data_IF_785176197247
#
_entry.id   IF_785176197247
#
_cell.length_a   1.000
_cell.length_b   1.000
_cell.length_c   1.000
_cell.angle_alpha   90.00
_cell.angle_beta   90.00
_cell.angle_gamma   90.00
#
_symmetry.space_group_name_H-M   'P 1'
#
loop_
_entity.id
_entity.type
_entity.pdbx_description
1 polymer ?
#
# COMPACT_ATOMS: atom_id res chain seq x y z
N UNK A 1 -2.01 11.93 31.91
CA UNK A 1 -0.52 10.74 32.36
C UNK A 1 0.63 11.67 31.90
N UNK A 2 1.65 11.18 32.65
CA UNK A 2 3.08 11.94 32.51
C UNK A 2 3.64 11.56 31.11
N UNK A 3 3.58 12.73 30.17
CA UNK A 3 3.97 12.42 28.54
C UNK A 3 5.08 11.65 28.75
N UNK A 4 5.40 10.62 28.42
CA UNK A 4 6.40 9.94 27.91
C UNK A 4 7.39 9.98 27.00
N UNK A 5 8.87 10.49 27.04
CA UNK A 5 9.36 10.91 25.74
C UNK A 5 9.36 10.27 25.11
N UNK A 6 9.26 10.06 23.81
CA UNK A 6 9.50 9.03 22.26
C UNK A 6 10.88 8.47 22.94
N UNK A 7 11.04 7.36 22.66
CA UNK A 7 11.81 6.52 22.82
C UNK A 7 12.43 6.00 21.71
N UNK A 8 13.87 5.58 21.52
CA UNK A 8 14.27 4.60 20.21
C UNK A 8 14.70 5.46 18.33
N UNK A 9 14.61 7.04 18.67
CA UNK A 9 13.90 7.85 17.59
C UNK A 9 15.06 7.10 16.31
N UNK A 10 15.93 6.55 16.46
CA UNK A 10 16.76 6.06 15.38
C UNK A 10 16.19 4.88 14.87
N UNK A 11 15.49 4.21 15.64
CA UNK A 11 14.45 3.17 14.88
C UNK A 11 13.16 3.67 13.97
N UNK A 12 12.82 4.79 14.74
CA UNK A 12 11.64 4.94 13.98
C UNK A 12 11.73 5.36 12.65
N UNK A 13 13.45 6.51 12.58
CA UNK A 13 14.41 6.76 11.37
C UNK A 13 13.95 5.96 10.51
N UNK A 14 15.01 4.91 10.65
CA UNK A 14 14.76 3.43 9.91
C UNK A 14 13.40 2.63 9.18
N UNK A 15 12.10 2.72 10.21
CA UNK A 15 11.03 2.28 10.13
C UNK A 15 9.90 3.31 9.11
N UNK A 16 10.89 4.74 9.19
CA UNK A 16 9.83 5.93 7.95
C UNK A 16 10.68 5.55 6.53
N UNK A 17 11.65 5.28 5.97
CA UNK A 17 12.47 5.02 5.23
C UNK A 17 11.98 3.42 4.80
N UNK A 18 11.96 2.73 5.55
CA UNK A 18 11.21 1.70 4.71
C UNK A 18 9.96 1.63 3.99
N UNK A 19 9.15 2.60 4.99
CA UNK A 19 7.81 2.80 4.30
C UNK A 19 7.71 3.63 3.36
N UNK A 20 8.86 4.74 2.81
CA UNK A 20 8.91 5.46 2.09
C UNK A 20 9.41 4.51 0.90
N UNK A 21 10.15 3.98 0.89
CA UNK A 21 10.65 3.09 0.22
C UNK A 21 9.67 1.76 -0.86
N UNK A 22 8.88 0.80 0.66
CA UNK A 22 7.59 0.04 0.10
C UNK A 22 6.48 1.33 -0.33
N UNK A 23 6.25 2.70 0.02
CA UNK A 23 5.32 3.34 -1.08
C UNK A 23 5.62 3.68 -2.93
N UNK A 24 7.20 3.69 -2.54
CA UNK A 24 8.01 4.47 -4.29
C UNK A 24 7.16 3.44 -4.88
N UNK A 25 7.59 1.53 -4.45
CA UNK A 25 7.42 0.45 -5.33
C UNK A 25 6.09 0.06 -5.74
N UNK A 26 5.24 0.57 -4.69
CA UNK A 26 3.73 0.74 -4.38
C UNK A 26 3.09 1.68 -5.32
N UNK A 27 3.27 2.92 -5.86
CA UNK A 27 3.03 3.68 -6.93
C UNK A 27 3.61 2.86 -8.21
N UNK A 28 4.93 2.85 -8.11
CA UNK A 28 5.23 2.63 -9.70
C UNK A 28 4.10 0.77 -9.73
N UNK A 29 3.89 0.15 -8.97
CA UNK A 29 3.15 -1.49 -9.46
C UNK A 29 1.68 -0.25 -10.02
N UNK A 30 1.13 0.19 -8.68
CA UNK A 30 -0.45 0.87 -9.53
C UNK A 30 -0.35 1.59 -10.66
N UNK A 31 1.11 2.31 -11.01
CA UNK A 31 1.30 3.24 -12.58
C UNK A 31 0.91 1.71 -13.44
N UNK A 32 1.82 1.10 -13.14
CA UNK A 32 2.18 -0.17 -14.12
C UNK A 32 0.45 -0.68 -14.38
N UNK A 33 -0.27 -1.09 -13.43
CA UNK A 33 -1.32 -1.81 -13.32
C UNK A 33 -2.54 -0.98 -13.78
N UNK A 34 -2.80 0.12 -13.80
CA UNK A 34 -3.50 1.09 -14.55
C UNK A 34 -3.32 1.24 -15.97
N UNK A 35 -1.76 1.28 -16.43
CA UNK A 35 -1.28 0.88 -18.23
C UNK A 35 -1.97 -0.07 -18.42
N UNK A 36 -2.37 -1.32 -17.52
CA UNK A 36 -2.62 -2.80 -18.45
C UNK A 36 -3.91 -2.75 -18.07
N UNK A 37 -5.18 -1.77 -17.44
CA UNK A 37 -6.57 -1.83 -17.19
C UNK A 37 -6.74 -0.72 -17.89
N UNK A 38 -6.11 -0.32 -19.02
CA UNK A 38 -6.97 1.02 -19.60
C UNK A 38 -7.86 0.57 -20.32
N UNK A 39 -9.17 1.31 -20.37
CA UNK A 39 -10.46 1.03 -21.05
C UNK A 39 -11.34 0.10 -20.05
N UNK A 40 -10.75 -0.50 -18.77
CA UNK A 40 -11.70 -1.46 -18.40
C UNK A 40 -12.11 -1.23 -16.80
N UNK A 41 -13.15 -1.47 -16.29
CA UNK A 41 -13.65 -1.18 -14.84
C UNK A 41 -12.95 -0.66 -13.92
N UNK A 42 -11.61 -1.32 -14.17
CA UNK A 42 -10.36 -0.92 -12.88
C UNK A 42 -9.38 0.57 -13.25
N UNK A 43 -9.86 0.68 -14.23
CA UNK A 43 -8.90 1.72 -14.29
C UNK A 43 -8.94 3.24 -13.64
N UNK A 44 -9.91 3.81 -13.74
CA UNK A 44 -10.31 4.60 -12.66
C UNK A 44 -9.66 4.83 -11.08
N UNK A 45 -10.70 3.76 -10.75
CA UNK A 45 -10.56 3.31 -9.07
C UNK A 45 -8.46 3.21 -9.06
N UNK A 46 -8.06 2.56 -10.06
CA UNK A 46 -6.40 2.45 -9.29
C UNK A 46 -5.70 4.14 -10.18
N UNK A 47 -6.32 4.72 -10.82
CA UNK A 47 -5.98 6.13 -10.95
C UNK A 47 -6.03 7.07 -9.17
N UNK A 48 -6.90 6.42 -8.91
CA UNK A 48 -7.64 7.49 -7.69
C UNK A 48 -6.68 7.09 -6.48
N UNK A 49 -6.52 5.37 -6.77
CA UNK A 49 -5.31 4.77 -5.58
C UNK A 49 -4.07 5.38 -5.72
N UNK A 50 -3.72 5.30 -6.92
CA UNK A 50 -2.10 5.91 -7.31
C UNK A 50 -1.92 7.86 -6.68
N UNK A 51 -3.33 8.39 -7.25
CA UNK A 51 -3.53 10.05 -6.34
C UNK A 51 -3.05 9.60 -4.93
N UNK A 52 -4.10 8.72 -4.23
CA UNK A 52 -3.60 8.72 -2.86
C UNK A 52 -2.15 8.31 -2.08
N UNK A 53 -1.48 7.27 -2.63
CA UNK A 53 -0.32 6.81 -2.48
C UNK A 53 0.56 8.19 -3.17
N UNK A 54 0.33 8.88 -3.98
CA UNK A 54 1.21 10.09 -3.80
C UNK A 54 0.94 11.35 -2.79
N UNK A 55 0.00 11.16 -2.40
CA UNK A 55 -0.51 12.48 -1.25
C UNK A 55 -0.09 11.81 -0.11
N UNK A 56 -0.22 10.36 0.30
CA UNK A 56 0.29 9.33 1.68
C UNK A 56 2.12 9.88 1.60
N UNK A 57 2.76 9.40 0.11
CA UNK A 57 4.01 9.16 0.43
C UNK A 57 4.72 11.05 0.28
N UNK A 58 3.94 11.99 0.17
CA UNK A 58 4.40 13.15 0.38
C UNK A 58 3.86 13.54 1.94
N UNK A 59 3.08 13.01 2.71
CA UNK A 59 2.65 13.08 4.35
C UNK A 59 3.48 12.16 5.27
N UNK A 60 4.36 11.68 4.66
CA UNK A 60 5.09 10.57 5.17
C UNK A 60 6.67 10.69 5.34
N UNK A 61 6.85 12.49 3.91
CA UNK A 61 7.85 12.94 3.62
C UNK A 61 7.80 14.02 4.41
N UNK A 62 6.86 15.07 4.79
CA UNK A 62 6.58 16.09 5.86
C UNK A 62 6.64 15.40 7.37
N UNK A 63 6.47 14.11 7.64
CA UNK A 63 6.53 13.43 9.04
C UNK A 63 7.96 13.29 9.04
N UNK A 64 8.98 12.89 7.98
CA UNK A 64 10.18 12.60 8.26
C UNK A 64 10.55 13.68 8.35
N UNK A 65 10.48 15.00 7.74
CA UNK A 65 11.09 16.27 7.67
C UNK A 65 10.46 16.69 9.11
N UNK A 66 9.64 16.64 9.75
CA UNK A 66 9.37 17.57 11.13
C UNK A 66 10.26 16.47 12.11
N UNK A 67 10.33 15.62 12.11
CA UNK A 67 10.96 14.18 13.12
C UNK A 67 12.85 14.55 13.48
N UNK A 68 13.35 15.17 11.80
CA UNK A 68 14.78 15.57 11.47
C UNK A 68 15.29 14.12 11.07
N UNK A 69 14.89 13.52 10.76
CA UNK A 69 15.24 11.61 9.99
C UNK A 69 15.14 12.50 8.72
N UNK A 70 16.40 12.00 7.87
CA UNK A 70 16.95 11.89 6.91
C UNK A 70 16.73 11.24 5.71
N UNK A 71 15.70 11.40 4.84
CA UNK A 71 15.59 10.71 3.63
C UNK A 71 16.73 10.03 3.30
N UNK A 72 16.43 8.87 3.17
CA UNK A 72 17.88 7.95 2.57
C UNK A 72 17.34 7.68 1.27
N UNK A 73 17.55 8.07 0.12
CA UNK A 73 17.28 7.85 -1.55
C UNK A 73 18.32 6.28 -0.97
N UNK A 74 17.78 5.28 -1.27
CA UNK A 74 17.95 4.22 -1.52
C UNK A 74 18.24 3.77 -2.59
N UNK A 75 19.03 3.39 -3.24
CA UNK A 75 19.66 3.58 -4.91
C UNK A 75 19.04 1.65 -5.36
N UNK A 76 18.46 1.49 -4.53
CA UNK A 76 17.91 -0.13 -4.46
C UNK A 76 16.19 -0.07 -4.36
N UNK A 77 15.33 0.72 -5.34
CA UNK A 77 14.48 -0.18 -5.79
C UNK A 77 14.04 -1.56 -6.49
N UNK A 78 15.63 -1.74 -6.89
CA UNK A 78 15.94 -2.92 -8.17
C UNK A 78 15.72 -4.28 -7.24
N UNK A 79 15.52 -4.60 -5.61
CA UNK A 79 15.42 -6.03 -5.52
C UNK A 79 14.61 -6.72 -5.23
N UNK A 80 12.94 -5.88 -4.78
CA UNK A 80 12.09 -6.04 -4.39
C UNK A 80 10.71 -6.47 -5.50
N UNK A 81 11.26 -5.47 -6.58
CA UNK A 81 10.00 -5.85 -7.77
C UNK A 81 10.54 -6.67 -8.54
N UNK A 82 11.98 -6.88 -8.46
CA UNK A 82 12.75 -8.08 -9.57
C UNK A 82 12.46 -9.23 -9.14
N UNK A 83 12.25 -9.99 -7.63
CA UNK A 83 11.91 -11.46 -7.36
C UNK A 83 10.77 -11.85 -7.63
N UNK A 84 9.26 -10.80 -7.79
CA UNK A 84 7.94 -11.39 -7.39
C UNK A 84 8.06 -11.18 -8.73
N UNK A 85 8.23 -10.65 -9.89
CA UNK A 85 7.54 -9.59 -11.36
C UNK A 85 8.23 -11.21 -12.31
N UNK A 86 9.81 -11.16 -11.58
CA UNK A 86 10.49 -12.79 -12.52
C UNK A 86 9.47 -14.08 -12.63
N UNK A 87 9.05 -13.87 -11.38
CA UNK A 87 8.60 -15.76 -11.13
C UNK A 87 6.76 -15.32 -11.59
N UNK A 88 6.15 -14.48 -12.01
CA UNK A 88 5.15 -14.06 -12.68
C UNK A 88 5.56 -14.27 -14.24
N UNK A 89 6.86 -14.32 -14.29
CA UNK A 89 7.11 -13.90 -15.82
C UNK A 89 7.44 -15.63 -16.28
N UNK A 90 7.48 -16.61 -15.84
CA UNK A 90 7.58 -17.72 -15.80
C UNK A 90 6.81 -18.85 -16.55
N UNK A 91 5.45 -18.60 -17.22
CA UNK A 91 4.92 -19.66 -17.43
C UNK A 91 4.70 -19.49 -18.73
N UNK A 92 5.23 -19.79 -19.78
CA UNK A 92 5.74 -20.61 -21.08
C UNK A 92 4.81 -19.94 -22.40
N UNK A 93 4.28 -18.85 -22.30
CA UNK A 93 3.38 -18.87 -23.08
C UNK A 93 3.75 -17.40 -23.80
N UNK A 94 4.72 -17.05 -25.15
CA UNK A 94 4.71 -15.53 -25.13
C UNK A 94 3.89 -14.87 -26.03
N UNK A 95 2.60 -14.93 -25.51
CA UNK A 95 1.42 -14.05 -26.41
C UNK A 95 0.39 -13.68 -25.71
N UNK A 96 0.29 -13.69 -24.35
CA UNK A 96 -0.36 -12.78 -23.53
C UNK A 96 -0.40 -12.93 -21.54
N UNK A 97 -0.73 -11.77 -20.87
CA UNK A 97 -0.86 -11.90 -19.82
C UNK A 97 -1.02 -12.89 -18.73
N UNK A 98 -0.75 -13.86 -17.98
CA UNK A 98 -1.71 -14.60 -16.96
C UNK A 98 -2.80 -13.86 -16.62
N UNK A 99 -4.22 -14.56 -16.33
CA UNK A 99 -5.54 -13.89 -15.46
C UNK A 99 -4.76 -14.17 -13.72
N UNK A 100 -3.77 -14.88 -13.86
CA UNK A 100 -3.25 -15.18 -12.08
C UNK A 100 -2.45 -13.88 -12.16
N UNK A 101 -1.77 -13.35 -12.92
CA UNK A 101 -0.82 -11.61 -12.63
C UNK A 101 -1.81 -10.58 -12.00
N UNK A 102 -3.20 -10.59 -12.59
CA UNK A 102 -3.98 -9.61 -11.97
C UNK A 102 -4.71 -9.67 -10.35
N UNK A 103 -4.69 -11.06 -10.15
CA UNK A 103 -5.20 -11.77 -9.13
C UNK A 103 -3.99 -11.61 -8.21
N UNK A 104 -2.92 -11.81 -8.31
CA UNK A 104 -1.45 -11.87 -7.66
C UNK A 104 -1.11 -10.44 -7.41
N UNK A 105 -1.20 -9.24 -8.36
CA UNK A 105 -0.89 -7.63 -8.15
C UNK A 105 -2.22 -7.09 -7.28
N UNK A 106 -3.41 -7.64 -7.22
CA UNK A 106 -4.30 -7.08 -6.42
C UNK A 106 -4.14 -7.77 -5.11
N UNK A 107 -3.59 -8.83 -5.06
CA UNK A 107 -3.66 -9.60 -3.59
C UNK A 107 -2.06 -8.86 -3.02
N UNK A 108 -1.33 -8.19 -3.56
CA UNK A 108 0.11 -8.06 -3.31
C UNK A 108 -0.20 -6.64 -2.87
N UNK A 109 -0.82 -5.24 -3.37
CA UNK A 109 -0.99 -4.31 -3.04
C UNK A 109 -2.49 -4.40 -1.99
N UNK A 110 -3.44 -5.18 -1.92
CA UNK A 110 -4.27 -5.53 -0.37
C UNK A 110 -3.05 -5.82 0.91
N UNK A 111 -2.43 -6.47 0.44
CA UNK A 111 -1.42 -7.03 1.55
C UNK A 111 -0.09 -5.46 2.20
N UNK A 112 0.23 -4.68 0.77
CA UNK A 112 0.54 -3.32 1.18
C UNK A 112 -0.03 -2.43 1.71
N UNK A 113 -0.74 -2.46 1.40
CA UNK A 113 -1.76 -1.07 1.94
C UNK A 113 -1.96 -1.56 3.20
N UNK A 114 -2.32 -2.72 3.90
CA UNK A 114 -3.02 -3.06 5.16
C UNK A 114 -1.18 -2.92 6.49
N UNK A 115 -0.53 -3.13 5.46
CA UNK A 115 1.58 -2.98 5.81
C UNK A 115 1.30 -1.53 6.14
N UNK A 116 0.95 -0.56 5.47
CA UNK A 116 1.03 0.72 5.33
C UNK A 116 0.24 1.38 6.08
N UNK A 117 -0.73 1.24 6.26
CA UNK A 117 -1.95 1.22 7.65
C UNK A 117 -1.70 1.32 9.12
N UNK A 118 -0.90 -0.02 8.83
CA UNK A 118 -0.32 -0.51 10.28
C UNK A 118 1.23 0.74 10.68
N UNK A 119 1.70 1.36 9.66
CA UNK A 119 2.90 2.55 9.75
C UNK A 119 2.28 3.63 9.92
N UNK A 120 1.18 4.41 9.31
CA UNK A 120 0.40 5.22 9.86
C UNK A 120 -0.47 5.12 11.63
N UNK A 121 -1.04 4.04 11.84
CA UNK A 121 -1.55 3.82 13.23
C UNK A 121 -0.02 3.74 14.42
N UNK A 122 1.09 3.60 13.33
CA UNK A 122 2.05 3.48 14.25
C UNK A 122 2.89 5.04 14.65
N UNK A 123 2.31 6.02 13.74
CA UNK A 123 2.52 7.65 13.84
C UNK A 123 2.12 7.93 14.53
N UNK A 124 0.62 7.48 14.49
CA UNK A 124 -0.62 8.32 15.23
C UNK A 124 0.01 8.08 16.91
N UNK A 125 0.38 6.90 17.51
CA UNK A 125 0.58 6.22 18.42
C UNK A 125 2.02 7.54 18.70
N UNK A 126 2.95 7.57 18.16
CA UNK A 126 4.20 8.18 18.24
C UNK A 126 3.36 9.98 18.37
N UNK A 127 2.48 10.88 18.01
CA UNK A 127 2.11 11.63 18.23
C UNK A 127 1.19 11.73 19.24
N UNK A 128 1.00 10.78 20.07
CA UNK A 128 0.76 11.19 21.38
C UNK A 128 1.90 11.72 22.72
N UNK A 129 2.94 11.49 22.21
CA UNK A 129 4.41 11.75 22.68
C UNK A 129 5.07 12.79 22.09
N UNK A 130 4.92 12.96 20.55
CA UNK A 130 5.33 14.13 19.83
C UNK A 130 4.36 15.12 19.12
N UNK A 131 4.46 16.35 19.38
CA UNK A 131 3.37 16.96 19.06
C UNK A 131 3.71 17.45 17.69
N UNK A 132 5.36 17.26 16.88
CA UNK A 132 5.68 17.79 15.22
C UNK A 132 4.18 16.93 14.68
N UNK A 133 3.74 15.96 15.57
CA UNK A 133 3.23 15.10 14.42
C UNK A 133 1.14 15.60 14.08
N UNK A 134 0.97 15.46 13.12
CA UNK A 134 -0.38 16.04 12.90
C UNK A 134 -1.41 14.56 13.37
N UNK A 135 -2.13 14.68 14.42
CA UNK A 135 -3.24 13.82 14.77
C UNK A 135 -4.23 13.74 13.89
N UNK A 136 -4.77 14.59 13.22
CA UNK A 136 -5.78 14.78 12.30
C UNK A 136 -5.44 14.26 11.11
N UNK A 137 -4.12 14.63 10.36
CA UNK A 137 -3.50 13.99 9.18
C UNK A 137 -3.59 12.34 9.56
N UNK A 138 -2.89 11.93 10.31
CA UNK A 138 -2.49 10.96 10.51
C UNK A 138 -4.11 9.67 10.40
N UNK A 139 -5.11 10.34 11.52
CA UNK A 139 -6.30 9.96 11.69
C UNK A 139 -7.08 9.30 9.91
N UNK A 140 -6.83 10.71 9.48
CA UNK A 140 -7.18 10.71 7.84
C UNK A 140 -6.75 9.68 6.73
N UNK A 141 -5.11 9.16 7.10
CA UNK A 141 -4.26 8.55 6.50
C UNK A 141 -4.62 6.91 6.61
N UNK A 142 -4.99 6.92 7.94
CA UNK A 142 -5.64 5.20 8.81
C UNK A 142 -6.77 5.01 7.85
N UNK A 143 -7.76 6.04 7.99
CA UNK A 143 -9.44 5.65 7.10
C UNK A 143 -8.87 5.42 6.29
N UNK A 144 -8.50 6.45 5.02
CA UNK A 144 -8.14 6.31 3.57
C UNK A 144 -7.09 4.80 3.46
N UNK A 145 -6.72 4.57 3.73
CA UNK A 145 -6.01 3.02 4.05
C UNK A 145 -6.28 2.20 4.30
N UNK A 146 -7.73 2.07 4.93
CA UNK A 146 -8.91 1.41 5.71
C UNK A 146 -9.46 0.63 3.96
N UNK A 147 -10.24 2.46 3.62
CA UNK A 147 -11.06 2.12 2.45
C UNK A 147 -10.52 1.67 0.74
N UNK A 148 -9.23 1.56 0.94
CA UNK A 148 -8.02 0.85 -0.16
C UNK A 148 -8.22 -0.16 0.16
N UNK A 149 -7.99 -0.82 1.20
CA UNK A 149 -7.46 -2.32 1.54
C UNK A 149 -9.17 -2.68 1.34
N UNK A 150 -10.29 -2.38 1.80
CA UNK A 150 -11.20 -2.99 1.55
C UNK A 150 -11.75 -2.56 -0.29
N UNK A 151 -11.61 -1.91 -1.04
CA UNK A 151 -11.83 -1.75 -2.42
C UNK A 151 -10.99 -2.68 -3.15
N UNK A 152 -9.20 -2.98 -2.69
CA UNK A 152 -8.28 -3.74 -2.96
C UNK A 152 -9.11 -5.45 -3.09
N UNK A 153 -9.07 -5.84 -2.06
CA UNK A 153 -9.70 -7.39 -1.33
C UNK A 153 -10.76 -7.22 -1.99
N UNK A 154 -11.97 -6.24 -2.72
CA UNK A 154 -12.94 -6.88 -3.21
C UNK A 154 -12.29 -7.21 -4.91
N UNK A 155 -11.74 -6.33 -5.14
CA UNK A 155 -11.18 -6.23 -6.54
C UNK A 155 -10.98 -7.68 -6.57
N UNK A 156 -9.53 -7.64 -5.85
CA UNK A 156 -8.48 -9.22 -5.69
C UNK A 156 -10.31 -10.24 -6.10
N UNK A 157 -11.06 -10.64 -5.09
CA UNK A 157 -11.92 -11.55 -4.87
C UNK A 157 -13.13 -11.41 -6.27
N UNK A 158 -13.19 -10.24 -7.29
CA UNK A 158 -13.87 -10.56 -8.26
C UNK A 158 -12.87 -11.07 -9.36
N UNK A 159 -11.52 -10.44 -9.48
CA UNK A 159 -10.40 -11.06 -10.48
C UNK A 159 -10.13 -12.79 -10.08
N UNK A 160 -10.57 -13.09 -8.50
CA UNK A 160 -10.63 -14.86 -8.87
C UNK A 160 -11.92 -15.42 -8.94
N UNK A 161 -13.05 -14.91 -9.03
CA UNK A 161 -13.92 -15.63 -9.62
C UNK A 161 -13.90 -15.50 -11.28
N UNK A 162 -13.56 -14.45 -11.52
CA UNK A 162 -13.24 -14.28 -13.11
C UNK A 162 -12.44 -15.48 -13.66
N UNK A 163 -11.13 -15.87 -12.93
CA UNK A 163 -10.31 -16.61 -13.09
C UNK A 163 -10.85 -18.29 -12.39
N UNK A 164 -11.01 -18.54 -11.49
CA UNK A 164 -11.17 -19.85 -11.51
C UNK A 164 -12.82 -20.40 -11.27
N UNK A 165 -14.15 -19.25 -11.45
CA UNK A 165 -15.62 -19.35 -11.31
C UNK A 165 -16.04 -19.02 -9.96
N UNK A 166 -17.31 -19.34 -9.46
CA UNK A 166 -17.65 -18.84 -8.05
C UNK A 166 -18.41 -17.23 -8.01
N UNK A 167 -18.57 -17.06 -6.83
CA UNK A 167 -19.38 -15.70 -6.55
C UNK A 167 -18.06 -15.05 -5.46
N UNK A 168 -18.23 -13.99 -5.98
CA UNK A 168 -17.00 -12.84 -4.93
C UNK A 168 -17.44 -13.19 -3.07
N UNK A 169 -18.77 -13.04 -3.10
CA UNK A 169 -19.67 -12.87 -2.16
C UNK A 169 -19.61 -13.73 -1.06
N UNK A 170 -18.80 -15.38 -1.78
CA UNK A 170 -18.89 -16.38 -0.49
C UNK A 170 -17.71 -16.20 0.32
N UNK A 171 -16.77 -14.90 -0.11
CA UNK A 171 -15.45 -15.07 0.76
C UNK A 171 -15.94 -13.55 1.45
N UNK A 172 -17.42 -13.26 2.04
CA UNK A 172 -17.81 -12.26 2.54
C UNK A 172 -18.23 -12.59 3.63
N UNK A 173 -17.70 -12.66 4.93
CA UNK A 173 -18.55 -13.05 6.51
C UNK A 173 -19.78 -12.45 5.88
N UNK A 174 -21.39 -13.51 6.84
CA UNK A 174 -22.09 -12.50 6.81
C UNK A 174 -22.29 -11.87 7.58
N UNK A 175 -22.43 -10.36 7.69
CA UNK A 175 -22.95 -9.57 9.13
C UNK A 175 -23.72 -10.55 9.68
N UNK A 176 -22.68 -10.88 11.22
CA UNK A 176 -23.23 -11.39 12.30
C UNK A 176 -24.30 -10.48 13.16
N UNK A 177 -25.46 -10.52 12.68
CA UNK A 177 -26.29 -9.45 13.47
C UNK A 177 -26.18 -9.15 14.98
#
# INVERSE_FOLDING_TARGET
MPEQPQRNAELLGVYLNDHLAAATGGIELVGRMTRVHRGSRWQQPLEELRGQLLEERAALLRVAAALGVPVRQYKQIGVWVAEKVTRAKLNGRLLSRSPLSDLVEFEFLASAVRGKRSGFETLRIVSEVDDRLDRGELDRLIDQAHRQYEWLTDARREVAAEVFGGRPEAAVPSDVD
#
